data_IF_795938697150
#
_entry.id   IF_795938697150
#
_cell.length_a   1.000
_cell.length_b   1.000
_cell.length_c   1.000
_cell.angle_alpha   90.00
_cell.angle_beta   90.00
_cell.angle_gamma   90.00
#
_symmetry.space_group_name_H-M   'P 1'
#
loop_
_entity.id
_entity.type
_entity.pdbx_description
1 polymer ?
#
# COMPACT_ATOMS: atom_id res chain seq x y z
N UNK A 1 3.98 -20.60 26.53
CA UNK A 1 4.78 -19.46 25.89
C UNK A 1 4.09 -18.37 25.39
N UNK A 2 4.14 -17.26 25.71
CA UNK A 2 3.42 -15.90 25.09
C UNK A 2 3.90 -15.76 23.67
N UNK A 3 2.51 -15.32 22.77
CA UNK A 3 2.33 -15.43 21.17
C UNK A 3 3.43 -14.55 21.04
N UNK A 4 3.13 -13.51 21.66
CA UNK A 4 3.92 -12.16 21.53
C UNK A 4 5.93 -12.64 21.97
N UNK A 5 6.55 -13.29 22.63
CA UNK A 5 7.66 -13.73 22.88
C UNK A 5 8.22 -14.38 21.03
N UNK A 6 7.68 -14.52 19.91
CA UNK A 6 8.25 -15.06 19.04
C UNK A 6 8.67 -13.72 18.10
N UNK A 7 8.30 -12.62 18.80
CA UNK A 7 7.99 -11.11 17.92
C UNK A 7 9.61 -10.19 18.46
N UNK A 8 10.17 -10.07 17.59
CA UNK A 8 11.19 -8.94 17.80
C UNK A 8 10.34 -7.38 18.06
N UNK A 9 11.20 -6.28 19.09
CA UNK A 9 10.40 -5.79 19.10
C UNK A 9 10.41 -4.66 17.41
N UNK A 10 11.10 -4.52 16.43
CA UNK A 10 10.93 -3.72 15.38
C UNK A 10 9.95 -4.26 15.00
N UNK A 11 9.13 -6.13 14.74
CA UNK A 11 8.11 -6.61 13.92
C UNK A 11 7.07 -6.25 15.08
N UNK A 12 7.02 -6.48 16.10
CA UNK A 12 5.71 -5.31 17.24
C UNK A 12 5.56 -4.29 17.07
N UNK A 13 6.55 -3.35 16.46
CA UNK A 13 6.24 -1.64 16.75
C UNK A 13 5.07 -1.73 14.85
N UNK A 14 6.43 -2.54 13.92
CA UNK A 14 5.19 -2.61 12.48
C UNK A 14 3.72 -3.46 12.36
N UNK A 15 3.70 -4.21 13.31
CA UNK A 15 2.23 -4.87 14.22
C UNK A 15 1.35 -3.68 14.46
N UNK A 16 1.88 -3.46 15.69
CA UNK A 16 1.19 -1.68 16.16
C UNK A 16 0.78 -0.83 15.36
N UNK A 17 1.96 -0.61 14.38
CA UNK A 17 1.19 0.71 13.38
C UNK A 17 0.44 0.05 12.57
N UNK A 18 0.42 -1.09 11.89
CA UNK A 18 -0.33 -1.94 11.04
C UNK A 18 -2.05 -1.60 11.45
N UNK A 19 -1.88 -2.49 12.76
CA UNK A 19 -3.37 -2.45 13.29
C UNK A 19 -4.00 -1.05 13.57
N UNK A 20 -3.19 0.14 14.46
CA UNK A 20 -3.72 0.83 14.16
C UNK A 20 -3.87 1.88 13.06
N UNK A 21 -3.41 1.81 12.04
CA UNK A 21 -3.95 2.16 10.80
C UNK A 21 -5.34 1.57 10.05
N UNK A 22 -5.57 0.13 10.11
CA UNK A 22 -6.86 -0.62 10.42
C UNK A 22 -7.78 -0.31 11.32
N UNK A 23 -7.53 0.05 12.44
CA UNK A 23 -8.25 0.63 13.06
C UNK A 23 -8.78 2.08 12.98
N UNK A 24 -8.32 3.08 12.59
CA UNK A 24 -8.53 4.53 11.89
C UNK A 24 -9.30 4.15 10.43
N UNK A 25 -8.96 3.45 9.70
CA UNK A 25 -9.37 3.15 8.54
C UNK A 25 -11.00 2.49 8.83
N UNK A 26 -11.28 1.73 9.90
CA UNK A 26 -12.35 1.06 9.80
C UNK A 26 -13.70 2.05 11.14
N UNK A 27 -12.79 3.60 11.53
CA UNK A 27 -13.47 4.25 11.94
C UNK A 27 -13.51 3.98 13.91
N UNK A 28 -12.63 3.27 14.64
CA UNK A 28 -12.87 2.81 15.69
C UNK A 28 -12.99 4.02 16.62
N UNK A 29 -14.17 4.57 16.89
CA UNK A 29 -14.14 5.78 18.32
C UNK A 29 -13.51 5.67 19.11
N UNK A 30 -12.93 6.75 19.78
CA UNK A 30 -11.73 6.75 20.97
C UNK A 30 -10.78 6.76 20.97
N UNK A 31 -9.90 5.88 19.75
CA UNK A 31 -8.26 5.89 19.55
C UNK A 31 -7.99 7.07 18.53
N UNK A 32 -9.23 8.04 18.00
CA UNK A 32 -8.85 8.93 16.76
C UNK A 32 -8.02 10.19 17.81
N UNK A 33 -8.78 10.16 18.61
CA UNK A 33 -8.53 11.16 19.64
C UNK A 33 -7.41 11.25 20.85
N UNK A 34 -6.03 10.58 20.26
CA UNK A 34 -5.33 9.84 21.01
C UNK A 34 -4.29 10.34 20.49
N UNK A 35 -2.78 11.10 21.11
CA UNK A 35 -1.63 11.14 20.49
C UNK A 35 -1.28 10.26 19.72
N UNK A 36 -0.70 10.14 18.81
CA UNK A 36 -0.01 8.65 18.10
C UNK A 36 0.61 7.69 18.81
N UNK A 37 1.24 8.10 20.03
CA UNK A 37 2.11 7.44 21.17
C UNK A 37 1.16 7.24 22.24
N UNK A 38 -0.21 7.60 22.45
CA UNK A 38 -1.24 7.00 22.96
C UNK A 38 -1.53 5.91 22.58
N UNK A 39 -2.02 6.26 20.86
CA UNK A 39 -2.63 5.50 20.42
C UNK A 39 -2.23 3.62 19.84
N UNK A 40 -0.78 3.58 19.92
CA UNK A 40 0.30 2.92 19.37
C UNK A 40 0.28 2.06 20.64
N UNK A 41 0.17 2.69 22.02
CA UNK A 41 0.26 1.99 23.40
C UNK A 41 -1.09 1.76 23.65
N UNK A 42 -1.89 1.82 22.99
CA UNK A 42 -3.51 1.26 23.96
C UNK A 42 -3.34 0.43 22.50
N UNK A 43 -2.75 -0.19 20.99
CA UNK A 43 -3.27 -1.19 20.45
C UNK A 43 -2.06 -2.15 20.57
N UNK A 44 -0.99 -1.97 21.22
CA UNK A 44 -0.18 -2.91 21.92
C UNK A 44 -0.54 -3.42 22.85
N UNK A 45 -1.23 -2.84 23.65
CA UNK A 45 -2.17 -3.58 25.34
C UNK A 45 -2.62 -4.04 25.07
N UNK A 46 -3.47 -3.56 23.95
CA UNK A 46 -4.50 -4.60 23.14
C UNK A 46 -4.56 -6.20 22.68
N UNK A 47 -3.22 -6.23 22.44
CA UNK A 47 -2.52 -7.36 21.46
C UNK A 47 -2.29 -7.93 22.26
N UNK A 48 -1.29 -7.48 23.36
CA UNK A 48 -1.08 -8.10 24.47
C UNK A 48 -2.05 -9.03 25.07
N UNK A 49 -3.63 -7.69 25.35
CA UNK A 49 -4.43 -8.65 26.24
C UNK A 49 -5.29 -9.61 25.70
N UNK A 50 -5.50 -9.54 24.26
CA UNK A 50 -6.17 -10.12 23.31
C UNK A 50 -6.01 -10.97 22.25
N UNK A 51 -4.45 -11.48 22.22
CA UNK A 51 -4.33 -12.24 21.46
C UNK A 51 -4.89 -13.13 20.61
N UNK A 52 -5.75 -13.88 21.26
CA UNK A 52 -6.93 -14.66 20.45
C UNK A 52 -7.89 -13.95 19.55
N UNK A 53 -7.81 -12.60 19.78
CA UNK A 53 -8.52 -11.69 19.13
C UNK A 53 -8.01 -11.18 17.70
N UNK A 54 -6.48 -10.90 17.77
CA UNK A 54 -5.73 -11.01 16.53
C UNK A 54 -5.24 -12.27 15.69
N UNK A 55 -5.42 -13.15 16.27
CA UNK A 55 -5.65 -14.71 15.37
C UNK A 55 -6.44 -15.08 14.75
N UNK A 56 -7.69 -14.56 15.41
CA UNK A 56 -9.27 -15.28 14.11
C UNK A 56 -9.74 -14.21 14.34
N UNK A 57 -9.84 -13.13 14.27
CA UNK A 57 -10.54 -11.45 13.54
C UNK A 57 -9.82 -10.77 12.85
N UNK A 58 -8.46 -10.46 13.08
CA UNK A 58 -7.43 -9.90 12.39
C UNK A 58 -6.99 -10.87 11.27
N UNK A 59 -7.49 -11.58 10.04
CA UNK A 59 -6.99 -11.87 9.26
C UNK A 59 -5.57 -10.90 8.83
N UNK A 60 -4.22 -11.29 9.31
CA UNK A 60 -3.46 -11.19 8.97
C UNK A 60 -3.44 -11.45 7.18
N UNK A 61 -4.08 -9.87 6.57
CA UNK A 61 -3.66 -9.80 5.28
C UNK A 61 -2.11 -9.94 5.73
N UNK A 62 -1.15 -10.40 5.59
CA UNK A 62 -0.02 -10.54 5.88
C UNK A 62 0.30 -9.32 4.91
N UNK A 63 0.69 -7.79 4.91
CA UNK A 63 1.21 -7.12 4.10
C UNK A 63 2.39 -7.10 3.67
N UNK A 64 2.97 -8.01 3.47
CA UNK A 64 4.21 -8.24 2.86
C UNK A 64 4.70 -7.08 2.07
N UNK A 65 3.94 -5.99 2.00
CA UNK A 65 4.63 -4.78 1.18
C UNK A 65 6.27 -4.58 2.11
N UNK A 66 5.81 -4.22 3.43
CA UNK A 66 7.39 -3.77 4.35
C UNK A 66 8.36 -4.96 3.38
N UNK A 67 8.04 -5.94 3.59
CA UNK A 67 9.28 -7.41 2.96
C UNK A 67 9.75 -6.47 2.09
N UNK A 68 8.38 -6.29 0.54
CA UNK A 68 8.86 -6.29 -0.74
C UNK A 68 9.62 -4.80 -0.64
N UNK A 69 9.23 -4.05 -0.08
CA UNK A 69 10.13 -2.87 0.01
C UNK A 69 11.32 -3.07 0.47
N UNK A 70 11.80 -4.09 1.33
CA UNK A 70 13.12 -4.03 1.90
C UNK A 70 13.72 -4.71 1.50
N UNK A 71 12.74 -5.99 0.36
CA UNK A 71 14.23 -6.60 -1.07
C UNK A 71 14.23 -5.54 -1.80
N UNK A 72 13.25 -4.60 -2.53
CA UNK A 72 12.98 -3.67 -3.45
C UNK A 72 14.78 -3.01 -3.85
N UNK A 73 15.02 -2.67 -2.22
CA UNK A 73 16.01 -2.05 -2.08
C UNK A 73 17.52 -2.64 -1.22
N UNK A 74 17.28 -3.98 -1.07
CA UNK A 74 18.46 -4.41 -1.11
C UNK A 74 18.90 -5.33 -2.31
N UNK A 75 17.90 -5.02 -3.13
CA UNK A 75 18.62 -5.25 -4.95
C UNK A 75 18.87 -4.50 -5.52
N UNK A 76 18.50 -3.23 -5.12
CA UNK A 76 19.01 -1.66 -5.80
C UNK A 76 20.04 -1.39 -4.86
N UNK A 77 20.81 -1.42 -3.89
CA UNK A 77 22.19 -1.74 -3.06
C UNK A 77 23.02 -2.91 -3.78
N UNK A 78 22.40 -4.14 -4.37
CA UNK A 78 23.34 -5.26 -4.71
C UNK A 78 23.37 -4.79 -6.37
N UNK A 79 23.07 -3.20 -6.89
CA UNK A 79 23.08 -3.31 -8.80
C UNK A 79 22.30 -4.52 -8.99
N UNK A 80 21.60 -4.99 -8.66
CA UNK A 80 20.27 -5.83 -9.59
C UNK A 80 19.01 -5.26 -9.93
N UNK A 81 19.25 -3.99 -10.50
CA UNK A 81 18.27 -3.06 -10.84
C UNK A 81 16.76 -3.22 -10.96
N UNK A 82 16.94 -4.52 -12.26
CA UNK A 82 15.87 -5.23 -13.00
C UNK A 82 14.99 -6.06 -11.92
N UNK A 83 15.96 -6.35 -11.12
CA UNK A 83 14.90 -7.04 -10.12
C UNK A 83 14.23 -6.06 -8.97
N UNK A 84 14.89 -4.95 -8.13
CA UNK A 84 14.52 -3.74 -7.67
C UNK A 84 13.42 -3.28 -8.22
N UNK A 85 13.32 -3.13 -9.89
CA UNK A 85 12.11 -2.81 -10.02
C UNK A 85 10.76 -3.17 -10.14
N UNK A 86 11.17 -4.86 -9.91
CA UNK A 86 9.92 -5.74 -9.89
C UNK A 86 9.60 -5.59 -8.61
N UNK A 87 9.95 -5.76 -7.59
CA UNK A 87 9.65 -5.63 -6.33
C UNK A 87 9.14 -4.10 -6.08
N UNK A 88 9.65 -3.03 -5.92
CA UNK A 88 9.04 -1.61 -6.00
C UNK A 88 7.65 -1.75 -7.18
N UNK A 89 7.89 -2.12 -8.60
CA UNK A 89 6.01 -2.24 -9.12
C UNK A 89 5.24 -3.33 -8.14
N UNK A 90 5.64 -4.05 -7.99
CA UNK A 90 4.89 -4.90 -6.97
C UNK A 90 4.33 -4.02 -5.51
N UNK A 91 5.28 -3.69 -4.99
CA UNK A 91 4.65 -2.72 -3.96
C UNK A 91 3.86 -1.67 -3.90
N UNK A 92 3.87 -1.17 -5.39
CA UNK A 92 3.42 -0.26 -5.95
C UNK A 92 1.53 -0.29 -6.24
N UNK A 93 1.45 -1.75 -7.07
CA UNK A 93 0.68 -2.40 -7.31
C UNK A 93 -0.60 -2.39 -6.03
N UNK A 94 0.50 -3.51 -5.03
CA UNK A 94 -0.17 -3.48 -3.78
C UNK A 94 -0.64 -2.38 -3.01
N UNK A 95 -0.34 -1.11 -2.71
CA UNK A 95 -0.49 -0.33 -2.01
C UNK A 95 -2.00 0.76 -2.99
N UNK A 96 -2.00 0.45 -4.09
CA UNK A 96 -2.77 0.79 -4.66
C UNK A 96 -3.43 0.06 -4.85
N UNK A 97 -3.66 -1.08 -4.98
CA UNK A 97 -5.26 -2.07 -4.78
C UNK A 97 -5.61 -1.79 -3.48
N UNK A 98 -5.07 -1.56 -1.86
CA UNK A 98 -5.17 -0.92 -0.84
C UNK A 98 -6.27 -0.03 -0.64
N UNK A 99 -5.36 1.12 -1.23
CA UNK A 99 -6.50 2.41 -1.46
C UNK A 99 -7.57 1.77 -2.45
N UNK A 100 -7.96 1.21 -3.39
CA UNK A 100 -9.15 1.09 -4.13
C UNK A 100 -10.11 0.05 -3.21
N UNK A 101 -9.12 -0.62 -2.50
CA UNK A 101 -10.21 -1.70 -1.98
C UNK A 101 -11.10 -0.84 -0.97
N UNK A 102 -9.78 0.30 -0.21
CA UNK A 102 -10.57 0.92 0.84
C UNK A 102 -11.78 1.89 0.76
N UNK A 103 -11.83 2.66 -0.67
CA UNK A 103 -12.07 3.70 -1.23
C UNK A 103 -13.64 2.51 -1.59
N UNK A 104 -13.40 1.63 -2.30
CA UNK A 104 -15.09 1.00 -2.71
C UNK A 104 -15.73 0.38 -0.88
N UNK A 105 -14.93 0.05 -0.43
CA UNK A 105 -15.12 -0.64 0.91
C UNK A 105 -16.00 0.87 1.58
N UNK A 106 -15.67 2.17 1.42
CA UNK A 106 -15.87 3.07 2.00
C UNK A 106 -17.67 3.27 1.05
N UNK A 107 -17.47 3.13 0.31
CA UNK A 107 -18.74 3.16 -0.96
C UNK A 107 -19.54 2.17 -0.59
N UNK A 108 -19.60 1.70 0.37
CA UNK A 108 -20.57 0.26 0.74
C UNK A 108 -20.51 -0.88 0.00
N UNK A 109 -19.38 -1.09 -1.00
CA UNK A 109 -19.13 -2.52 -1.74
C UNK A 109 -19.35 -3.53 -1.13
N UNK A 110 -19.72 -4.98 -1.78
CA UNK A 110 -19.34 -6.04 -0.99
C UNK A 110 -18.18 -6.02 -1.45
N UNK A 111 -17.26 -7.01 -0.45
CA UNK A 111 -16.17 -7.73 -1.12
C UNK A 111 -15.92 -8.96 -2.01
N UNK A 112 -16.75 -9.47 -2.51
CA UNK A 112 -16.14 -9.59 -3.91
C UNK A 112 -16.45 -8.84 -5.23
N UNK A 113 -17.33 -8.03 -4.54
CA UNK A 113 -16.91 -7.03 -5.95
C UNK A 113 -15.89 -6.53 -5.87
N UNK A 114 -15.63 -6.36 -5.28
CA UNK A 114 -13.90 -5.71 -4.79
C UNK A 114 -12.68 -6.12 -4.93
N UNK A 115 -13.11 -7.65 -4.75
CA UNK A 115 -12.18 -8.66 -4.97
C UNK A 115 -11.73 -8.86 -6.90
N UNK A 116 -13.20 -8.95 -7.21
CA UNK A 116 -13.44 -8.62 -8.79
C UNK A 116 -12.91 -7.70 -9.35
N UNK A 117 -12.93 -6.56 -9.03
CA UNK A 117 -12.32 -5.29 -9.28
C UNK A 117 -10.67 -5.04 -9.74
N UNK A 118 -10.06 -5.42 -8.28
CA UNK A 118 -8.88 -5.87 -7.97
C UNK A 118 -8.29 -6.75 -9.09
N UNK A 119 -8.80 -7.75 -9.28
CA UNK A 119 -8.55 -9.11 -10.07
C UNK A 119 -8.46 -8.95 -11.34
N UNK A 120 -9.44 -8.25 -11.86
CA UNK A 120 -9.77 -8.08 -13.32
C UNK A 120 -9.08 -6.74 -14.23
N UNK A 121 -8.22 -6.45 -13.68
CA UNK A 121 -7.13 -5.23 -13.71
C UNK A 121 -5.61 -5.87 -13.65
N UNK A 122 -4.82 -6.19 -14.39
CA UNK A 122 -3.52 -6.18 -14.09
C UNK A 122 -2.74 -4.72 -14.31
N UNK A 123 -1.44 -4.73 -13.30
CA UNK A 123 -0.98 -3.22 -12.63
C UNK A 123 -1.22 -2.26 -14.83
N UNK A 124 -0.30 -2.84 -15.29
CA UNK A 124 -1.04 -2.01 -16.65
C UNK A 124 -1.98 -1.00 -16.82
N UNK A 125 -2.91 -2.09 -17.13
CA UNK A 125 -4.23 -1.81 -17.01
C UNK A 125 -5.13 -0.77 -16.01
N UNK A 126 -4.70 -0.93 -15.69
CA UNK A 126 -4.94 -0.27 -13.58
C UNK A 126 -4.23 0.98 -14.01
N UNK A 127 -3.23 1.30 -14.58
CA UNK A 127 -2.51 2.51 -14.90
C UNK A 127 -3.02 3.12 -16.24
N UNK A 128 -3.64 1.83 -17.19
CA UNK A 128 -3.76 3.10 -18.52
C UNK A 128 -5.08 3.01 -18.62
N UNK A 129 -6.36 2.24 -18.07
CA UNK A 129 -7.51 2.07 -18.81
C UNK A 129 -8.50 3.03 -18.07
N UNK A 130 -8.33 4.61 -17.91
CA UNK A 130 -8.90 5.37 -16.61
C UNK A 130 -9.25 4.92 -15.84
N UNK A 131 -8.93 3.85 -14.92
CA UNK A 131 -8.80 3.64 -13.18
C UNK A 131 -8.59 4.38 -12.79
N UNK A 132 -6.83 4.43 -12.87
CA UNK A 132 -6.52 5.46 -12.10
C UNK A 132 -6.53 7.23 -12.44
N UNK A 133 -7.34 7.22 -13.46
CA UNK A 133 -8.36 8.88 -13.72
C UNK A 133 -9.14 9.35 -12.71
N UNK A 134 -10.25 7.81 -12.84
CA UNK A 134 -11.03 7.53 -11.99
C UNK A 134 -10.80 8.15 -10.49
N UNK A 135 -9.70 7.27 -9.69
CA UNK A 135 -9.68 7.03 -8.71
C UNK A 135 -8.55 8.00 -8.15
N UNK A 136 -7.46 8.67 -8.80
CA UNK A 136 -6.75 9.64 -8.93
C UNK A 136 -6.96 10.79 -7.94
N UNK A 137 -8.17 11.51 -8.80
CA UNK A 137 -8.93 12.55 -7.97
C UNK A 137 -8.90 12.07 -6.83
N UNK A 138 -10.10 11.33 -6.04
CA UNK A 138 -10.36 10.96 -4.64
C UNK A 138 -9.01 10.71 -4.04
N UNK A 139 -7.84 10.44 -4.47
CA UNK A 139 -6.67 10.03 -3.85
C UNK A 139 -5.96 11.08 -3.67
N UNK A 140 -6.02 12.34 -4.64
CA UNK A 140 -5.28 13.66 -4.86
C UNK A 140 -3.96 12.98 -5.40
N UNK A 141 -3.67 12.01 -6.66
CA UNK A 141 -2.62 11.47 -7.27
C UNK A 141 -2.52 12.81 -8.09
N UNK A 142 -1.12 13.10 -8.20
CA UNK A 142 -0.77 14.42 -9.39
C UNK A 142 -0.82 13.97 -10.68
N UNK A 143 -1.07 13.96 -11.73
CA UNK A 143 -0.79 13.61 -13.29
C UNK A 143 1.03 13.07 -13.10
N UNK A 144 2.08 14.12 -12.46
CA UNK A 144 3.16 14.00 -12.48
C UNK A 144 3.70 12.45 -11.91
N UNK A 145 3.01 12.55 -10.55
CA UNK A 145 2.93 11.03 -9.84
C UNK A 145 2.48 9.60 -10.81
N UNK A 146 1.35 9.99 -11.48
CA UNK A 146 0.72 8.78 -12.61
C UNK A 146 1.86 8.59 -13.40
N UNK A 147 2.21 10.00 -14.22
CA UNK A 147 3.25 9.46 -15.06
C UNK A 147 4.42 8.80 -14.75
N UNK A 148 4.66 9.09 -13.66
CA UNK A 148 6.00 8.19 -13.18
C UNK A 148 5.87 6.64 -12.86
N UNK A 149 4.58 6.32 -12.50
CA UNK A 149 3.84 5.26 -11.33
C UNK A 149 3.85 4.57 -13.35
N UNK A 150 3.26 4.95 -14.40
CA UNK A 150 3.26 4.20 -15.32
C UNK A 150 4.87 4.14 -16.01
N UNK A 151 5.58 4.83 -16.08
CA UNK A 151 7.18 4.57 -16.54
C UNK A 151 7.74 3.31 -15.71
N UNK A 152 7.36 2.95 -14.33
CA UNK A 152 7.95 2.22 -13.84
C UNK A 152 7.18 1.16 -14.15
N UNK A 153 6.11 0.58 -13.91
CA UNK A 153 5.45 -0.12 -15.01
C UNK A 153 5.83 -0.48 -16.22
N UNK A 154 6.36 0.54 -16.94
CA UNK A 154 6.90 -0.39 -18.32
C UNK A 154 8.56 -0.64 -18.07
N UNK A 155 8.84 -0.18 -17.36
CA UNK A 155 10.16 -0.99 -17.31
C UNK A 155 10.39 -2.61 -16.37
N UNK A 156 9.39 -2.30 -15.25
CA UNK A 156 9.12 -3.81 -15.00
C UNK A 156 8.25 -4.55 -16.32
N UNK A 157 7.55 -4.40 -16.88
CA UNK A 157 7.22 -5.05 -18.00
C UNK A 157 7.93 -5.34 -19.41
N UNK A 158 8.95 -4.52 -19.92
CA UNK A 158 10.03 -4.86 -20.52
C UNK A 158 11.13 -6.16 -20.13
N UNK A 159 11.62 -6.17 -18.72
CA UNK A 159 12.13 -7.02 -17.95
C UNK A 159 10.90 -8.51 -17.80
N UNK A 160 10.38 -8.25 -17.54
CA UNK A 160 9.42 -9.57 -17.13
C UNK A 160 8.55 -10.10 -18.39
N UNK A 161 8.25 -9.21 -19.56
CA UNK A 161 8.31 -9.63 -20.56
C UNK A 161 9.20 -9.42 -21.65
N UNK A 162 10.76 -10.18 -21.25
CA UNK A 162 11.71 -10.39 -22.16
C UNK A 162 11.09 -11.02 -23.68
N UNK A 163 10.27 -10.13 -24.20
CA UNK A 163 10.21 -10.65 -25.57
C UNK A 163 10.30 -9.75 -26.47
N UNK A 164 11.67 -10.71 -26.69
CA UNK A 164 11.94 -10.92 -28.29
C UNK A 164 12.04 -9.38 -28.81
N UNK A 165 12.47 -8.75 -28.84
CA UNK A 165 12.28 -7.60 -30.31
C UNK A 165 13.08 -8.33 -30.87
N UNK A 166 13.00 -9.15 -31.69
CA UNK A 166 13.97 -10.03 -32.69
C UNK A 166 14.30 -9.11 -34.14
N UNK A 167 14.25 -8.04 -33.76
CA UNK A 167 14.32 -6.80 -35.02
C UNK A 167 15.53 -5.55 -34.56
N UNK A 168 15.55 -5.30 -33.22
CA UNK A 168 16.71 -4.69 -32.45
C UNK A 168 17.10 -4.78 -31.12
N UNK A 169 18.23 -5.82 -30.95
CA UNK A 169 19.78 -6.14 -30.30
C UNK A 169 19.63 -4.53 -29.83
N UNK A 170 18.98 -4.32 -28.02
CA UNK A 170 19.43 -3.35 -27.23
C UNK A 170 20.58 -3.77 -26.71
N UNK A 171 21.41 -2.95 -26.44
CA UNK A 171 22.55 -3.02 -25.93
C UNK A 171 22.13 -3.19 -24.31
N UNK A 172 22.85 -4.14 -23.95
CA UNK A 172 22.29 -4.57 -22.65
C UNK A 172 22.90 -3.28 -21.49
N UNK A 173 23.79 -2.89 -22.18
CA UNK A 173 24.32 -1.46 -21.08
C UNK A 173 23.12 -0.57 -20.73
N UNK A 174 22.30 -0.15 -22.28
CA UNK A 174 21.09 0.89 -22.18
C UNK A 174 19.95 0.54 -20.77
N UNK A 175 19.67 -0.92 -21.24
CA UNK A 175 18.58 -1.24 -20.24
C UNK A 175 19.12 -1.32 -18.88
N UNK A 176 20.41 -1.38 -18.61
CA UNK A 176 20.83 -1.30 -17.16
C UNK A 176 20.73 -0.35 -16.80
N UNK A 177 21.19 0.85 -17.72
CA UNK A 177 21.03 2.19 -17.06
C UNK A 177 19.66 3.03 -16.75
N UNK A 178 19.19 2.54 -17.81
CA UNK A 178 17.33 2.74 -17.71
C UNK A 178 16.79 2.14 -16.54
N UNK A 179 16.93 1.16 -16.63
CA UNK A 179 16.85 0.23 -14.96
C UNK A 179 17.27 1.00 -13.63
N UNK A 180 18.53 1.27 -13.60
CA UNK A 180 18.90 2.34 -12.71
C UNK A 180 18.10 3.67 -12.20
N UNK A 181 18.24 4.19 -13.21
CA UNK A 181 17.73 5.47 -13.16
C UNK A 181 16.34 5.39 -13.05
N UNK A 182 15.09 4.07 -13.04
CA UNK A 182 13.84 3.43 -12.55
C UNK A 182 13.92 4.00 -10.82
N UNK A 183 14.85 3.29 -10.19
CA UNK A 183 15.08 2.69 -8.90
C UNK A 183 15.04 4.23 -8.25
N UNK A 184 15.73 5.34 -8.59
CA UNK A 184 15.51 6.53 -7.94
C UNK A 184 14.36 7.27 -8.39
N UNK A 185 13.43 7.18 -9.23
CA UNK A 185 11.96 7.35 -9.56
C UNK A 185 11.18 6.39 -8.66
N UNK A 186 11.16 5.32 -8.48
CA UNK A 186 10.55 4.45 -7.62
C UNK A 186 10.70 4.89 -5.88
N UNK A 187 11.72 4.98 -5.52
CA UNK A 187 11.47 5.68 -3.52
C UNK A 187 10.84 7.07 -3.97
N UNK A 188 10.95 7.70 -5.00
CA UNK A 188 10.15 8.87 -4.81
C UNK A 188 8.74 9.00 -5.09
N UNK A 189 8.48 7.50 -5.83
CA UNK A 189 6.70 7.39 -6.13
C UNK A 189 6.43 6.49 -4.26
N UNK A 190 7.50 5.97 -3.73
CA UNK A 190 7.22 5.38 -2.82
C UNK A 190 6.85 5.88 -1.80
N UNK A 191 7.50 7.19 -1.70
CA UNK A 191 7.44 8.35 -0.60
C UNK A 191 6.49 9.43 -1.04
N UNK A 192 5.92 9.49 -2.07
CA UNK A 192 4.60 9.94 -2.74
C UNK A 192 3.32 9.09 -2.53
N UNK A 193 3.56 7.92 -2.37
CA UNK A 193 2.17 6.88 -2.01
C UNK A 193 2.03 6.86 -0.70
N UNK A 194 2.90 6.83 -0.02
CA UNK A 194 3.34 6.20 1.91
C UNK A 194 2.53 8.09 1.92
N UNK A 195 3.24 9.21 1.52
CA UNK A 195 2.04 10.41 2.11
C UNK A 195 0.57 10.09 1.91
N UNK A 196 0.14 9.64 0.66
CA UNK A 196 -1.28 9.67 0.12
C UNK A 196 -1.60 8.61 0.96
N UNK A 197 -0.91 7.54 1.56
CA UNK A 197 -1.81 6.41 2.23
C UNK A 197 -2.10 7.00 3.91
N UNK A 198 -1.17 7.63 4.51
CA UNK A 198 -1.37 8.35 5.46
C UNK A 198 -2.63 9.69 5.49
N UNK A 199 -2.75 10.54 4.72
CA UNK A 199 -3.27 11.90 4.40
C UNK A 199 -5.03 10.58 4.11
N UNK A 200 -4.77 10.04 3.29
CA UNK A 200 -6.43 8.84 2.87
C UNK A 200 -7.00 8.58 4.02
N UNK A 201 -5.76 7.31 5.18
CA UNK A 201 -6.23 6.93 6.59
C UNK A 201 -6.97 8.14 7.42
N UNK A 202 -6.26 9.55 7.50
CA UNK A 202 -6.52 10.29 8.06
C UNK A 202 -8.08 11.11 7.78
N UNK A 203 -8.27 11.06 6.93
CA UNK A 203 -9.56 11.74 6.42
C UNK A 203 -10.60 10.82 6.56
N UNK A 204 -10.75 9.64 6.39
CA UNK A 204 -11.62 8.58 6.41
C UNK A 204 -11.75 8.54 7.84
N UNK A 205 -11.00 8.64 8.68
CA UNK A 205 -11.70 8.82 10.56
C UNK A 205 -11.96 9.64 10.51
N UNK A 206 -11.77 11.59 9.91
CA UNK A 206 -12.54 12.14 10.67
C UNK A 206 -13.98 12.38 9.73
N UNK A 207 -13.94 11.65 8.91
CA UNK A 207 -15.45 11.41 8.22
C UNK A 207 -16.28 10.90 9.02
N UNK A 208 -15.57 9.18 9.67
CA UNK A 208 -16.89 8.81 10.41
C UNK A 208 -17.29 9.19 11.78
N UNK A 209 -16.18 10.13 11.96
CA UNK A 209 -16.54 11.21 13.52
C UNK A 209 -17.92 12.09 13.23
N UNK A 210 -17.93 12.50 12.19
CA UNK A 210 -19.35 13.22 11.88
C UNK A 210 -20.35 12.62 11.69
N UNK A 211 -20.78 11.33 10.93
CA UNK A 211 -21.66 10.42 11.18
C UNK A 211 -22.18 9.77 12.60
N UNK A 212 -21.06 9.65 13.30
CA UNK A 212 -21.58 9.06 14.82
C UNK A 212 -21.81 10.57 15.56
N UNK A 213 -21.71 11.76 15.14
CA UNK A 213 -21.93 12.51 15.70
C UNK A 213 -23.15 13.26 15.55
N UNK A 214 -23.29 13.00 14.24
CA UNK A 214 -25.34 13.67 13.72
C UNK A 214 -26.22 12.26 13.75
N UNK A 215 -25.54 11.32 14.17
CA UNK A 215 -26.79 9.99 14.30
C UNK A 215 -27.06 10.06 15.74
N UNK A 216 -25.97 10.52 16.51
CA UNK A 216 -26.40 10.38 18.24
C UNK A 216 -27.15 11.97 18.87
N UNK A 217 -26.91 12.63 17.60
CA UNK A 217 -27.97 14.24 18.11
C UNK A 217 -29.25 14.08 17.01
N UNK A 218 -29.31 13.29 16.43
CA UNK A 218 -30.71 12.99 16.25
C UNK A 218 -32.08 12.60 17.05
N UNK A 219 -33.28 13.76 16.99
CA UNK A 219 -34.05 13.85 18.38
C UNK A 219 -35.06 13.06 18.09
#
# INVERSE_FOLDING_TARGET
MSFLSHFTENEMLTLTRSIHRSILSAGYPGIQDLSEESALGFVRYFIEQHPDVIIEKFSFATSYTVEILEQARKFAEDEKFEFASMFYSTWIEHTLNALIAAELRFQGKADGEIESVIRANSLKKKMTSGWISVFAASFGLSKELVERILRLAEVRNEFAHYKWRASQAQDPVELHDDARTAIGVAESVVGDLSRIVDAYTHRHAQVDRRGIEGECNAP
#
